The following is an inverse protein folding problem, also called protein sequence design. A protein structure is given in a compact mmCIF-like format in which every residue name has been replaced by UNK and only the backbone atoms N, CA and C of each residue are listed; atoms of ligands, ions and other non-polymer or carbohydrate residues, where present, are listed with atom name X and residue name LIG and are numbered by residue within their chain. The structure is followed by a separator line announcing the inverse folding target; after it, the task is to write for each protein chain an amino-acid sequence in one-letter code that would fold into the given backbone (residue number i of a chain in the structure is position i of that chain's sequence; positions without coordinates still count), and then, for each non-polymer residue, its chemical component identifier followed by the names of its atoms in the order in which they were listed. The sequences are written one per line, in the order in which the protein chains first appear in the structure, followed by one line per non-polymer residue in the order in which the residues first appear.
data_IF_938614213383
#
_entry.id   IF_938614213383
#
_cell.length_a   1.000
_cell.length_b   1.000
_cell.length_c   1.000
_cell.angle_alpha   90.00
_cell.angle_beta   90.00
_cell.angle_gamma   90.00
#
_symmetry.space_group_name_H-M   'P 1'
#
loop_
_entity.id
_entity.type
_entity.pdbx_description
1 polymer ?
#
# COMPACT_ATOMS: atom_id res chain seq x y z
N UNK A 1 8.20 5.25 -20.04
CA UNK A 1 7.26 4.68 -18.73
C UNK A 1 6.16 4.45 -18.84
N UNK A 2 6.46 2.69 -18.73
CA UNK A 2 5.82 1.63 -19.23
C UNK A 2 5.10 1.16 -17.79
N UNK A 3 5.60 1.16 -16.67
CA UNK A 3 5.30 0.64 -15.09
C UNK A 3 4.66 2.30 -14.74
N UNK A 4 3.32 1.45 -14.04
CA UNK A 4 2.56 1.76 -13.37
C UNK A 4 3.29 1.83 -12.19
N UNK A 5 3.56 3.09 -11.17
CA UNK A 5 4.57 2.64 -9.52
C UNK A 5 3.52 2.54 -8.53
N UNK A 6 1.86 2.91 -8.55
CA UNK A 6 1.14 2.79 -8.20
C UNK A 6 -0.19 1.11 -8.28
N UNK A 7 0.15 0.61 -9.21
CA UNK A 7 -0.52 -0.43 -9.20
C UNK A 7 0.05 -1.33 -10.23
N UNK A 8 -0.17 -2.53 -10.71
CA UNK A 8 0.24 -3.52 -11.39
C UNK A 8 0.17 -3.34 -13.23
N UNK A 9 0.68 -3.18 -13.80
CA UNK A 9 0.79 -2.87 -14.81
C UNK A 9 -0.44 -3.54 -15.82
N UNK A 10 -0.76 -3.00 -16.83
CA UNK A 10 -2.11 -3.82 -17.46
C UNK A 10 -1.60 -5.09 -18.06
N UNK A 11 -0.75 -5.34 -18.84
CA UNK A 11 -0.11 -6.41 -19.33
C UNK A 11 0.07 -7.73 -17.95
N UNK A 12 -0.04 -7.48 -17.23
CA UNK A 12 0.17 -8.23 -15.33
C UNK A 12 -1.00 -8.71 -15.37
N UNK A 13 -2.05 -7.54 -15.42
CA UNK A 13 -3.57 -7.61 -15.13
C UNK A 13 -4.18 -9.00 -16.37
N UNK A 14 -3.55 -8.94 -17.49
CA UNK A 14 -4.36 -10.31 -18.51
C UNK A 14 -3.44 -11.59 -18.08
N UNK A 15 -2.14 -11.77 -17.27
CA UNK A 15 -1.97 -12.67 -17.04
C UNK A 15 -2.51 -13.61 -15.76
N UNK A 16 -3.43 -14.74 -15.88
CA UNK A 16 -3.98 -15.80 -15.05
C UNK A 16 -2.83 -15.54 -14.06
N UNK A 17 -1.68 -16.20 -14.46
CA UNK A 17 -0.70 -16.65 -13.57
C UNK A 17 -0.21 -15.50 -12.10
N UNK A 18 -0.59 -14.31 -12.27
CA UNK A 18 -0.60 -13.52 -11.75
C UNK A 18 -1.45 -13.47 -10.69
N UNK A 19 -2.74 -13.43 -11.31
CA UNK A 19 -3.87 -13.71 -10.02
C UNK A 19 -3.63 -14.83 -9.17
N UNK A 20 -3.37 -15.61 -9.25
CA UNK A 20 -3.34 -17.22 -8.90
C UNK A 20 -2.04 -16.75 -7.94
N UNK A 21 -0.89 -16.24 -8.42
CA UNK A 21 0.30 -15.95 -7.62
C UNK A 21 -0.14 -15.69 -6.21
N UNK A 22 -0.70 -13.79 -6.68
CA UNK A 22 -0.82 -13.36 -5.65
C UNK A 22 -1.83 -13.64 -4.87
N UNK A 23 -3.18 -14.34 -5.17
CA UNK A 23 -3.90 -15.11 -4.32
C UNK A 23 -3.10 -16.39 -3.47
N UNK A 24 -2.11 -16.94 -3.61
CA UNK A 24 -1.88 -17.92 -3.64
C UNK A 24 -0.87 -17.29 -1.86
N UNK A 25 0.17 -16.75 -2.39
CA UNK A 25 1.06 -15.73 -2.04
C UNK A 25 0.20 -15.20 -0.60
N UNK A 26 -0.23 -14.04 -1.06
CA UNK A 26 -1.21 -13.37 0.34
C UNK A 26 -1.81 -14.74 0.83
N UNK A 27 -2.85 -15.28 0.70
CA UNK A 27 -3.38 -16.39 1.55
C UNK A 27 -2.68 -17.00 2.59
N UNK A 28 -1.50 -17.68 2.14
CA UNK A 28 -0.25 -18.75 2.58
C UNK A 28 0.43 -17.52 3.75
N UNK A 29 0.77 -16.47 3.28
CA UNK A 29 1.10 -15.47 4.59
C UNK A 29 0.17 -14.94 5.67
N UNK A 30 -1.18 -14.60 4.69
CA UNK A 30 -1.91 -14.28 6.48
C UNK A 30 -2.71 -15.00 6.76
N UNK A 31 -3.06 -16.27 6.11
CA UNK A 31 -3.98 -17.37 6.72
C UNK A 31 -3.52 -18.20 6.93
N UNK A 32 -2.07 -18.41 7.14
CA UNK A 32 -1.85 -19.71 8.18
C UNK A 32 -2.05 -19.73 9.35
N UNK A 33 -1.92 -21.47 10.10
CA UNK A 33 -2.42 -21.09 11.60
C UNK A 33 -1.29 -20.13 12.23
N UNK A 34 0.28 -19.71 12.13
CA UNK A 34 0.61 -18.81 12.90
C UNK A 34 0.60 -17.45 12.93
N UNK A 35 0.55 -17.34 11.76
CA UNK A 35 0.18 -15.50 11.26
C UNK A 35 -1.44 -15.12 11.27
N UNK A 36 -2.25 -16.06 11.38
CA UNK A 36 -4.09 -15.43 11.92
C UNK A 36 -3.84 -14.79 13.12
N UNK A 37 -3.23 -15.31 13.97
CA UNK A 37 -2.79 -15.08 15.42
C UNK A 37 -2.15 -13.51 15.83
N UNK A 38 -1.33 -12.94 14.50
CA UNK A 38 -0.56 -11.46 14.87
C UNK A 38 -0.90 -10.86 13.98
N UNK A 39 -1.35 -10.79 12.35
CA UNK A 39 -1.27 -10.21 11.57
C UNK A 39 -2.10 -8.80 11.82
N UNK A 40 -3.12 -8.67 12.44
CA UNK A 40 -4.12 -7.43 12.62
C UNK A 40 -2.96 -6.74 13.65
N UNK A 41 -2.12 -7.14 14.68
CA UNK A 41 -1.37 -6.34 15.33
C UNK A 41 0.16 -5.84 14.36
N UNK A 42 0.58 -6.42 13.84
CA UNK A 42 1.59 -7.01 12.70
C UNK A 42 1.15 -5.04 11.92
N UNK A 43 -0.02 -5.74 11.01
CA UNK A 43 -0.45 -4.90 10.43
C UNK A 43 -0.60 -3.18 11.15
N UNK A 44 -1.14 -3.02 12.04
CA UNK A 44 -0.88 -1.88 12.82
C UNK A 44 0.32 -1.49 13.40
N UNK A 45 1.05 -2.33 14.08
CA UNK A 45 2.88 -1.69 14.06
C UNK A 45 3.67 -1.50 12.79
N UNK A 46 2.86 -2.00 11.43
CA UNK A 46 3.51 -1.73 10.15
C UNK A 46 3.03 -0.30 9.64
N UNK A 47 1.99 -0.27 9.74
CA UNK A 47 1.39 1.41 9.52
C UNK A 47 1.81 2.20 10.44
N UNK A 48 2.12 2.16 11.73
CA UNK A 48 2.76 3.39 12.82
C UNK A 48 4.10 3.05 12.53
N UNK A 49 4.60 2.38 12.25
CA UNK A 49 6.26 2.62 11.76
C UNK A 49 6.08 2.91 10.52
N UNK A 50 5.62 2.38 9.12
CA UNK A 50 6.02 3.30 8.38
C UNK A 50 5.53 4.53 8.14
N UNK A 51 4.33 5.03 8.64
CA UNK A 51 3.45 6.59 8.65
C UNK A 51 4.85 7.56 9.60
N UNK A 52 5.17 6.86 10.75
CA UNK A 52 6.49 7.73 11.75
C UNK A 52 7.37 7.76 11.06
N UNK A 53 7.85 6.88 10.65
CA UNK A 53 9.61 6.53 9.97
C UNK A 53 9.78 7.22 8.51
N UNK A 54 9.13 7.33 7.85
CA UNK A 54 9.30 7.19 6.28
C UNK A 54 7.77 8.58 5.91
N UNK A 55 6.79 8.40 6.17
CA UNK A 55 5.69 9.30 5.60
C UNK A 55 5.73 10.62 6.30
N UNK A 56 5.85 10.72 7.60
CA UNK A 56 6.16 11.81 8.50
C UNK A 56 7.27 12.81 8.31
N UNK A 57 8.80 11.52 8.04
CA UNK A 57 10.35 11.64 7.20
C UNK A 57 9.99 13.07 6.17
N UNK A 58 9.22 12.20 5.06
CA UNK A 58 8.98 12.76 3.45
C UNK A 58 8.30 14.25 3.92
N UNK A 59 7.08 13.97 4.47
CA UNK A 59 6.59 15.65 4.74
C UNK A 59 7.26 16.77 5.14
N UNK A 60 8.08 16.35 6.69
CA UNK A 60 9.41 17.52 7.24
C UNK A 60 10.14 17.23 6.68
N UNK A 61 10.68 16.76 5.79
CA UNK A 61 11.85 17.04 4.80
C UNK A 61 11.14 17.88 3.53
N UNK A 62 9.70 17.85 3.12
CA UNK A 62 9.32 18.89 2.15
C UNK A 62 8.82 20.54 2.74
N UNK A 63 8.52 20.37 3.82
CA UNK A 63 8.32 21.73 4.77
C UNK A 63 9.70 22.13 4.66
N UNK A 64 10.82 21.53 4.75
CA UNK A 64 12.26 21.89 4.98
C UNK A 64 12.78 22.75 3.64
N UNK A 65 12.29 22.13 2.46
CA UNK A 65 12.51 22.60 1.36
C UNK A 65 11.85 23.73 0.59
N UNK A 66 10.29 24.05 1.27
CA UNK A 66 9.63 25.42 1.36
C UNK A 66 10.29 26.51 1.81
N UNK A 67 10.27 26.04 3.17
CA UNK A 67 10.97 27.38 4.39
C UNK A 67 12.25 28.08 3.88
N UNK A 68 12.95 26.93 3.31
CA UNK A 68 14.47 27.19 2.95
C UNK A 68 14.22 28.23 1.44
N UNK A 69 13.27 27.71 0.42
CA UNK A 69 13.34 28.05 -0.73
C UNK A 69 12.36 29.06 -1.33
N UNK A 70 11.66 29.36 -0.11
CA UNK A 70 10.14 30.15 -0.40
C UNK A 70 10.30 31.57 -0.81
N UNK A 71 11.52 32.20 -0.78
CA UNK A 71 12.28 33.41 -1.06
C UNK A 71 12.56 33.42 -2.42
N UNK A 72 12.83 32.26 -3.53
CA UNK A 72 13.88 32.03 -4.41
C UNK A 72 12.55 32.08 -5.53
N UNK A 73 12.83 32.70 -6.33
CA UNK A 73 11.92 32.98 -7.76
C UNK A 73 12.51 31.66 -8.87
N UNK A 74 13.56 31.38 -8.73
CA UNK A 74 14.39 30.17 -9.59
C UNK A 74 13.70 28.65 -8.74
N UNK A 75 13.45 28.56 -7.79
CA UNK A 75 12.46 27.62 -7.45
C UNK A 75 10.88 27.29 -7.15
N UNK A 76 10.09 27.90 -8.45
CA UNK A 76 8.75 28.31 -7.80
C UNK A 76 8.07 26.96 -8.46
N UNK A 77 8.30 26.37 -9.69
CA UNK A 77 8.14 24.87 -10.04
C UNK A 77 7.98 23.80 -9.00
N UNK A 78 9.01 23.49 -8.52
CA UNK A 78 9.31 22.91 -7.61
C UNK A 78 8.45 23.34 -6.45
N UNK A 79 8.86 24.26 -5.77
CA UNK A 79 7.61 24.86 -4.61
C UNK A 79 6.23 24.55 -4.68
N UNK A 80 5.62 24.66 -6.08
CA UNK A 80 4.43 24.29 -6.28
C UNK A 80 4.07 22.75 -6.37
N UNK A 81 4.75 21.93 -6.57
CA UNK A 81 4.93 20.58 -6.50
C UNK A 81 5.12 20.14 -4.87
N UNK A 82 5.83 20.82 -4.29
CA UNK A 82 5.91 20.57 -2.45
C UNK A 82 5.18 20.81 -2.20
N UNK A 83 4.16 22.09 -2.02
CA UNK A 83 2.93 22.53 -1.82
C UNK A 83 1.79 21.40 -1.94
N UNK A 84 1.90 21.07 -3.54
CA UNK A 84 0.91 20.18 -4.07
C UNK A 84 0.39 18.91 -3.05
N UNK A 85 2.00 18.30 -2.95
CA UNK A 85 1.90 17.01 -2.37
C UNK A 85 1.92 17.24 -0.58
N UNK A 86 2.45 18.08 -0.10
CA UNK A 86 1.83 18.53 1.40
C UNK A 86 0.55 18.03 1.54
N UNK A 87 -0.26 19.35 0.55
CA UNK A 87 -2.03 19.22 0.48
C UNK A 87 -2.27 18.30 0.08
N UNK A 88 -2.13 17.52 -0.86
CA UNK A 88 -2.85 15.94 -1.00
C UNK A 88 -2.43 15.22 0.16
N UNK A 89 -1.25 15.00 0.63
CA UNK A 89 -1.35 13.94 1.93
C UNK A 89 -1.93 14.36 2.73
N UNK A 90 -2.01 15.30 3.32
CA UNK A 90 -2.49 16.30 4.65
C UNK A 90 -4.06 15.57 4.27
N UNK A 91 -4.52 16.19 3.29
CA UNK A 91 -5.95 15.70 2.96
C UNK A 91 -6.35 13.97 2.90
N UNK A 92 -5.82 13.43 2.59
CA UNK A 92 -5.65 11.95 2.64
C UNK A 92 -5.65 11.40 4.15
N UNK A 93 -4.64 12.28 4.56
CA UNK A 93 -4.81 11.97 6.27
C UNK A 93 -6.02 12.48 7.06
N UNK A 94 -6.54 13.64 6.65
CA UNK A 94 -7.82 14.34 7.12
C UNK A 94 -8.76 13.78 7.17
N UNK A 95 -9.11 13.23 5.77
CA UNK A 95 -10.14 11.57 5.43
C UNK A 95 -9.85 10.83 6.30
N UNK A 96 -9.45 9.94 6.90
CA UNK A 96 -9.16 9.13 7.68
C UNK A 96 -8.96 9.63 9.19
N UNK A 97 -8.49 10.74 9.56
CA UNK A 97 -8.33 10.89 10.89
C UNK A 97 -8.89 12.02 11.23
N UNK A 98 -10.56 11.80 11.10
CA UNK A 98 -11.41 13.25 12.11
C UNK A 98 -11.17 13.72 13.16
N UNK A 99 -10.51 13.18 13.98
CA UNK A 99 -9.63 13.55 15.30
C UNK A 99 -8.75 14.67 15.08
N UNK A 100 -8.15 14.28 14.30
CA UNK A 100 -6.37 14.92 13.92
C UNK A 100 -6.24 15.75 12.99
N UNK A 101 -7.05 17.10 12.47
CA UNK A 101 -7.00 17.55 11.52
C UNK A 101 -6.20 18.87 11.60
N UNK A 102 -5.64 19.04 9.93
CA UNK A 102 -5.13 20.52 9.61
C UNK A 102 -6.05 21.10 8.82
N UNK A 103 -6.44 22.02 9.08
CA UNK A 103 -7.71 22.68 8.66
C UNK A 103 -7.16 23.79 7.84
N UNK A 104 -6.08 24.44 8.03
CA UNK A 104 -5.63 25.54 7.57
C UNK A 104 -4.92 24.91 5.82
N UNK A 105 -5.37 24.24 5.15
CA UNK A 105 -4.91 23.69 4.02
C UNK A 105 -4.82 24.77 2.75
N UNK A 106 -5.46 26.11 2.70
CA UNK A 106 -5.18 27.00 1.94
C UNK A 106 -3.90 27.92 2.10
N UNK A 107 -3.57 27.52 3.43
CA UNK A 107 -1.66 28.17 3.67
C UNK A 107 -1.04 27.48 2.75
N UNK A 108 -1.16 26.12 2.67
CA UNK A 108 0.05 25.59 1.71
C UNK A 108 -0.20 25.88 0.48
N UNK A 109 0.59 26.96 0.20
CA UNK A 109 0.48 27.47 -1.26
C UNK A 109 1.42 28.99 -1.37
N UNK A 110 2.08 29.02 -2.42
CA UNK A 110 3.35 30.05 -2.32
C UNK A 110 2.74 31.55 -2.09
N UNK A 111 1.83 31.45 -2.50
CA UNK A 111 1.00 33.11 -1.95
C UNK A 111 0.41 32.99 -0.80
N UNK A 112 0.14 32.59 -0.22
CA UNK A 112 -0.65 32.36 1.44
C UNK A 112 0.13 31.74 2.36
N UNK A 113 1.65 30.67 2.47
CA UNK A 113 2.50 30.45 2.72
C UNK A 113 3.32 31.93 3.45
N UNK A 114 2.87 31.67 4.98
CA UNK A 114 3.82 32.58 5.91
C UNK A 114 5.04 31.79 6.97
N UNK A 115 6.12 32.26 6.23
CA UNK A 115 6.96 31.82 7.14
C UNK A 115 7.13 32.03 8.34
N UNK A 116 6.79 31.37 9.52
CA UNK A 116 7.41 31.33 11.11
C UNK A 116 5.95 31.20 11.37
N UNK A 117 4.78 31.32 10.91
CA UNK A 117 3.61 30.68 11.17
C UNK A 117 3.04 29.77 10.57
N UNK A 118 2.72 29.44 9.22
CA UNK A 118 2.60 28.12 8.68
C UNK A 118 3.51 27.02 8.70
N UNK A 119 4.93 26.77 8.90
CA UNK A 119 5.29 25.99 8.99
C UNK A 119 5.28 25.41 10.78
N UNK A 120 4.96 26.43 11.70
CA UNK A 120 4.98 26.27 13.07
C UNK A 120 3.62 25.85 13.01
N UNK A 121 2.35 25.61 12.44
CA UNK A 121 1.47 25.42 12.51
C UNK A 121 1.49 23.77 12.12
N UNK A 122 2.13 23.40 10.60
CA UNK A 122 2.42 22.11 10.33
C UNK A 122 3.01 21.46 11.29
N UNK A 123 3.97 21.88 11.66
CA UNK A 123 5.37 21.09 12.84
C UNK A 123 4.63 20.65 14.44
N UNK A 124 3.32 21.60 14.43
CA UNK A 124 2.41 21.31 15.40
C UNK A 124 1.74 19.93 15.38
N UNK A 125 1.46 20.23 14.06
CA UNK A 125 0.31 19.13 13.23
C UNK A 125 1.15 17.57 13.06
N UNK A 126 2.30 17.87 12.65
CA UNK A 126 2.81 16.79 12.49
C UNK A 126 3.29 15.79 13.90
N UNK A 127 3.63 17.13 14.65
CA UNK A 127 4.16 16.10 16.20
C UNK A 127 2.45 15.48 17.10
N UNK A 128 1.45 16.35 16.19
CA UNK A 128 0.36 15.87 17.09
C UNK A 128 0.25 13.87 16.17
N UNK A 129 0.64 14.04 15.02
CA UNK A 129 0.49 12.56 14.19
C UNK A 129 1.56 11.76 14.66
N UNK A 130 2.74 12.19 15.17
CA UNK A 130 3.89 11.68 15.54
C UNK A 130 3.15 10.97 16.98
N UNK A 131 3.22 11.41 17.73
CA UNK A 131 2.30 11.01 18.96
C UNK A 131 1.01 9.74 18.85
N UNK A 132 0.33 10.47 18.32
CA UNK A 132 -0.75 9.62 17.61
C UNK A 132 -0.56 8.07 17.30
N UNK A 133 0.73 7.63 15.89
CA UNK A 133 1.47 6.74 15.89
C UNK A 133 1.95 5.81 16.83
N UNK A 134 2.72 6.24 17.20
CA UNK A 134 3.43 6.05 18.15
C UNK A 134 2.75 5.26 19.39
N UNK A 135 1.89 6.45 19.28
CA UNK A 135 0.46 5.37 20.46
C UNK A 135 -0.02 4.21 20.38
N UNK A 136 -0.59 4.19 18.81
CA UNK A 136 -0.68 3.02 18.12
C UNK A 136 0.28 1.92 17.91
N UNK A 137 1.44 2.34 17.64
CA UNK A 137 2.71 1.04 17.67
C UNK A 137 2.55 0.83 19.26
N UNK A 138 2.74 1.63 20.65
CA UNK A 138 2.74 0.94 21.51
C UNK A 138 1.61 -0.18 22.16
N UNK A 139 0.24 0.60 21.63
CA UNK A 139 -0.90 -0.33 21.65
C UNK A 139 -0.63 -1.38 21.27
N UNK A 140 -0.30 -1.80 20.01
CA UNK A 140 -0.12 -2.90 18.67
C UNK A 140 0.75 -3.65 19.75
N UNK A 141 2.04 -2.87 20.01
CA UNK A 141 3.02 -3.79 20.46
C UNK A 141 2.85 -4.60 21.64
N UNK A 142 2.41 -4.07 22.84
CA UNK A 142 1.70 -4.93 23.97
C UNK A 142 0.92 -5.71 24.04
N UNK A 143 -0.18 -5.28 22.86
CA UNK A 143 -0.99 -6.25 22.56
C UNK A 143 -0.47 -7.88 21.98
N UNK A 144 0.55 -7.67 20.84
CA UNK A 144 1.61 -8.51 20.60
C UNK A 144 2.14 -9.25 21.35
N UNK A 145 2.93 -8.57 22.45
CA UNK A 145 3.57 -8.92 23.41
C UNK A 145 2.93 -9.88 24.65
N UNK A 146 1.98 -9.30 24.96
CA UNK A 146 1.13 -10.26 25.79
C UNK A 146 0.46 -11.38 25.75
N UNK A 147 0.19 -11.44 23.86
CA UNK A 147 -0.42 -12.96 23.18
C UNK A 147 0.97 -13.62 23.03
N UNK A 148 1.92 -13.10 23.07
CA UNK A 148 3.79 -14.08 22.98
C UNK A 148 3.76 -14.16 24.10
N UNK A 149 3.16 -13.67 25.02
CA UNK A 149 3.73 -14.26 26.46
C UNK A 149 2.74 -15.11 26.97
N UNK A 150 1.58 -15.31 26.69
CA UNK A 150 0.41 -16.17 26.87
C UNK A 150 0.69 -17.19 26.36
N UNK A 151 1.31 -17.46 24.87
CA UNK A 151 1.78 -18.79 24.72
C UNK A 151 3.01 -18.93 24.93
N UNK A 152 3.75 -18.55 25.37
CA UNK A 152 4.97 -19.68 25.73
C UNK A 152 4.85 -19.03 27.56
N UNK A 153 4.52 -19.44 28.38
CA UNK A 153 4.44 -19.64 29.60
C UNK A 153 4.98 -20.95 30.62
N UNK A 154 4.91 -21.79 29.54
CA UNK A 154 5.73 -22.80 29.64
C UNK A 154 6.51 -23.48 28.82
N UNK A 155 7.26 -23.90 29.77
CA UNK A 155 8.57 -24.59 28.55
C UNK A 155 7.77 -25.66 27.64
N UNK A 156 6.55 -26.16 27.73
CA UNK A 156 5.69 -26.93 26.69
C UNK A 156 5.03 -26.36 25.94
N UNK A 157 4.27 -25.03 26.25
CA UNK A 157 3.93 -24.18 25.77
C UNK A 157 4.89 -23.35 24.68
N UNK A 158 6.22 -23.17 24.83
CA UNK A 158 7.16 -22.26 24.72
C UNK A 158 7.27 -23.58 22.96
N UNK A 159 7.42 -24.87 23.35
CA UNK A 159 7.75 -25.59 22.48
C UNK A 159 6.56 -25.66 21.04
N UNK A 160 5.38 -25.74 21.62
CA UNK A 160 4.26 -25.83 20.63
C UNK A 160 4.13 -24.71 20.42
N UNK A 161 4.89 -23.67 20.51
CA UNK A 161 4.82 -22.11 19.94
C UNK A 161 5.65 -22.05 18.94
N UNK A 162 6.93 -22.64 19.26
CA UNK A 162 8.46 -22.76 18.13
C UNK A 162 8.12 -23.68 17.18
N UNK A 163 7.09 -24.72 17.30
CA UNK A 163 6.78 -25.77 16.35
C UNK A 163 5.73 -25.16 15.27
N UNK A 164 4.85 -24.37 16.50
CA UNK A 164 3.47 -23.59 15.32
C UNK A 164 4.52 -22.63 14.61
N UNK A 165 5.12 -21.68 14.50
CA UNK A 165 5.60 -20.87 13.80
C UNK A 165 6.75 -21.23 12.56
N UNK A 166 7.78 -22.82 13.08
CA UNK A 166 8.33 -23.45 12.37
C UNK A 166 7.54 -24.05 11.17
N UNK A 167 5.93 -24.66 11.17
CA UNK A 167 5.59 -25.10 10.32
C UNK A 167 4.79 -24.30 9.63
N UNK A 168 4.53 -23.05 9.89
CA UNK A 168 3.37 -22.06 9.52
C UNK A 168 4.08 -21.42 8.60
N UNK A 169 5.49 -20.36 9.29
CA UNK A 169 6.27 -19.51 8.66
C UNK A 169 7.08 -19.70 7.33
N UNK A 170 7.29 -19.32 6.74
CA UNK A 170 8.00 -19.21 5.40
C UNK A 170 8.85 -17.79 5.19
N UNK A 171 10.22 -18.23 5.18
CA UNK A 171 10.88 -16.54 5.50
C UNK A 171 11.24 -16.09 4.59
N UNK A 172 11.09 -16.64 3.03
CA UNK A 172 11.65 -16.44 1.29
C UNK A 172 9.80 -15.69 1.34
N UNK A 173 8.58 -16.15 1.55
CA UNK A 173 7.74 -15.93 1.19
C UNK A 173 7.62 -14.64 2.23
N UNK A 174 7.49 -14.19 3.44
CA UNK A 174 7.59 -13.16 4.57
C UNK A 174 8.37 -12.15 3.22
N UNK A 175 9.71 -12.34 3.76
CA UNK A 175 10.84 -11.45 2.85
C UNK A 175 10.09 -10.80 1.44
N UNK A 176 9.30 -11.62 0.36
CA UNK A 176 8.74 -11.15 -0.81
C UNK A 176 7.57 -10.69 -0.73
N UNK A 177 6.75 -10.88 0.64
CA UNK A 177 5.21 -10.38 0.19
C UNK A 177 5.44 -8.81 1.38
N UNK A 178 6.60 -8.41 1.85
CA UNK A 178 6.60 -7.24 2.73
C UNK A 178 7.84 -6.22 1.75
N UNK A 179 8.23 -7.17 0.75
CA UNK A 179 9.29 -6.45 0.16
C UNK A 179 10.60 -5.58 1.18
N UNK A 180 10.93 -6.75 1.75
CA UNK A 180 11.98 -6.32 2.89
C UNK A 180 12.86 -5.67 1.46
N UNK A 181 13.95 -6.64 0.60
CA UNK A 181 14.97 -6.26 -0.10
C UNK A 181 14.67 -4.66 -1.13
N UNK A 182 13.60 -4.16 -0.96
CA UNK A 182 13.23 -2.59 -1.15
C UNK A 182 14.07 -1.64 -0.82
N UNK A 183 14.71 -1.40 -1.47
CA UNK A 183 15.62 0.41 -0.98
C UNK A 183 14.53 1.52 -0.97
N UNK A 184 13.79 1.79 -1.44
CA UNK A 184 13.12 2.84 -1.67
C UNK A 184 11.99 2.71 -0.81
N UNK A 185 11.35 2.41 0.21
CA UNK A 185 10.14 2.42 0.89
C UNK A 185 8.98 3.00 0.63
N UNK A 186 9.32 4.32 0.48
CA UNK A 186 8.45 5.38 -0.05
C UNK A 186 9.13 6.00 -1.23
N UNK A 187 8.33 6.08 -2.33
CA UNK A 187 8.02 7.14 -3.50
C UNK A 187 7.85 7.92 -3.53
N UNK A 188 7.69 9.37 -4.46
CA UNK A 188 6.81 10.30 -4.85
C UNK A 188 6.95 10.33 -6.29
N UNK A 189 5.42 10.22 -6.07
CA UNK A 189 4.83 10.03 -8.17
C UNK A 189 3.77 10.95 -8.20
N UNK A 190 3.66 12.10 -9.33
CA UNK A 190 2.46 13.12 -9.40
C UNK A 190 1.88 13.91 -8.21
N UNK A 191 2.94 14.15 -6.99
CA UNK A 191 2.86 15.16 -6.05
C UNK A 191 1.94 14.45 -4.61
N UNK A 192 2.33 12.90 -5.10
CA UNK A 192 1.63 11.82 -3.91
C UNK A 192 3.34 10.96 -3.37
N UNK A 193 3.20 10.52 -2.09
CA UNK A 193 3.80 9.23 -1.36
C UNK A 193 3.06 8.19 -1.94
N UNK A 194 3.80 7.05 -2.69
CA UNK A 194 3.49 6.01 -2.46
C UNK A 194 4.38 5.05 -1.65
N UNK A 195 3.32 4.43 -0.76
CA UNK A 195 4.38 3.00 -0.08
C UNK A 195 4.82 2.18 -0.91
N UNK A 196 5.86 1.68 -0.98
CA UNK A 196 6.26 0.77 -1.52
C UNK A 196 7.15 -0.68 -0.12
N UNK A 197 7.12 -0.36 1.53
CA UNK A 197 7.31 -1.24 2.11
C UNK A 197 6.26 -1.89 2.37
N UNK A 198 6.00 -3.18 2.94
CA UNK A 198 5.56 -4.12 3.68
C UNK A 198 3.39 -3.96 2.71
N UNK A 199 3.72 -4.50 1.86
CA UNK A 199 2.07 -4.25 0.94
C UNK A 199 1.44 -4.99 1.21
N UNK A 200 1.33 -6.13 1.81
CA UNK A 200 0.91 -7.10 2.49
C UNK A 200 -0.20 -6.79 3.72
N UNK A 201 0.29 -5.84 4.47
CA UNK A 201 -0.29 -4.79 5.73
C UNK A 201 -1.08 -3.74 5.03
N UNK A 202 -0.83 -3.26 3.73
CA UNK A 202 -1.58 -1.93 3.11
C UNK A 202 -2.69 -2.56 2.24
N UNK A 203 -3.91 -2.01 2.85
CA UNK A 203 -5.31 -2.14 2.20
C UNK A 203 -5.20 -0.96 1.07
N UNK A 204 -5.89 -1.60 -0.48
CA UNK A 204 -6.36 -0.92 -1.34
C UNK A 204 -7.64 -0.25 -1.35
N UNK A 205 -7.66 0.59 -2.06
CA UNK A 205 -8.59 1.80 -1.94
C UNK A 205 -9.39 1.78 -3.22
N UNK A 206 -8.96 0.21 -4.30
CA UNK A 206 -9.52 -0.06 -5.83
C UNK A 206 -9.05 -1.50 -6.01
N UNK A 207 -10.05 -1.74 -7.52
CA UNK A 207 -9.75 -2.80 -8.05
C UNK A 207 -8.07 -3.54 -8.33
N UNK A 208 -7.94 -2.32 -9.01
CA UNK A 208 -6.29 -2.39 -9.62
C UNK A 208 -5.76 -1.71 -8.54
N UNK A 209 -4.62 -2.76 -7.76
CA UNK A 209 -4.22 -2.10 -6.40
C UNK A 209 -2.31 -2.60 -6.69
N UNK A 210 -1.73 -1.84 -5.73
CA UNK A 210 0.14 -3.01 -5.69
C UNK A 210 -0.47 -4.14 -5.33
N UNK A 211 0.79 -4.90 -5.79
CA UNK A 211 0.73 -6.49 -5.84
C UNK A 211 1.06 -6.95 -4.36
N UNK A 212 0.20 -7.71 -3.93
CA UNK A 212 0.39 -8.57 -2.88
C UNK A 212 -0.66 -7.69 -1.42
N UNK A 213 -1.51 -6.86 -2.26
CA UNK A 213 -2.43 -6.00 -1.14
C UNK A 213 -3.21 -6.95 -0.04
N UNK A 214 -3.83 -7.12 1.16
CA UNK A 214 -4.21 -8.09 1.40
C UNK A 214 -5.94 -8.03 1.14
N UNK A 215 -6.22 -6.80 0.64
CA UNK A 215 -8.07 -6.53 0.12
C UNK A 215 -7.74 -6.02 -0.77
N UNK A 216 -8.94 -6.03 -1.18
CA UNK A 216 -9.45 -5.35 -3.11
C UNK A 216 -10.86 -4.48 -2.75
N UNK A 217 -10.84 -3.24 -3.19
CA UNK A 217 -12.37 -2.67 -3.12
C UNK A 217 -12.97 -2.68 -4.56
N UNK A 218 -14.14 -3.64 -4.15
CA UNK A 218 -15.19 -3.95 -5.41
C UNK A 218 -16.16 -3.00 -5.22
N UNK A 219 -16.64 -2.37 -5.72
CA UNK A 219 -18.12 -1.81 -6.13
C UNK A 219 -18.35 -1.25 -4.47
N UNK A 220 -17.34 -0.31 -3.92
CA UNK A 220 -17.06 0.23 -2.46
C UNK A 220 -17.09 -0.55 -1.43
N UNK A 221 -16.96 -1.95 -1.43
CA UNK A 221 -17.08 -3.22 -0.81
C UNK A 221 -15.32 -3.59 -0.72
N UNK A 222 -14.47 -3.92 0.62
CA UNK A 222 -13.40 -4.18 1.15
C UNK A 222 -13.51 -6.04 1.37
N UNK A 223 -13.23 -6.63 -0.04
CA UNK A 223 -12.93 -8.04 -0.21
C UNK A 223 -11.30 -8.38 -0.11
N UNK A 224 -11.37 -9.88 0.34
CA UNK A 224 -10.44 -10.80 0.45
C UNK A 224 -9.64 -10.67 -0.72
N UNK A 225 -7.80 -10.53 -0.98
CA UNK A 225 -7.30 -10.65 -2.54
C UNK A 225 -7.40 -12.17 -2.85
N UNK A 226 -7.64 -12.99 -1.89
CA UNK A 226 -7.74 -14.32 -2.56
C UNK A 226 -9.07 -14.50 -3.52
N UNK A 227 -10.35 -13.90 -2.82
CA UNK A 227 -11.73 -14.46 -3.55
C UNK A 227 -12.00 -13.41 -4.28
N UNK A 228 -11.38 -12.44 -4.57
CA UNK A 228 -10.86 -11.22 -6.13
C UNK A 228 -10.56 -12.19 -6.56
N UNK A 229 -9.13 -12.56 -6.48
CA UNK A 229 -8.22 -12.88 -7.43
C UNK A 229 -8.65 -14.45 -8.44
N UNK A 230 -9.54 -15.42 -7.31
CA UNK A 230 -9.85 -16.69 -7.84
C UNK A 230 -11.54 -15.95 -8.95
N UNK A 231 -11.85 -15.24 -8.99
CA UNK A 231 -13.12 -14.94 -8.96
C UNK A 231 -12.70 -14.40 -10.86
N UNK A 232 -11.53 -13.49 -10.72
CA UNK A 232 -10.85 -13.21 -12.01
C UNK A 232 -10.68 -14.40 -12.95
N UNK A 233 -9.79 -15.25 -12.13
CA UNK A 233 -9.30 -16.69 -13.42
C UNK A 233 -10.84 -17.62 -13.26
N UNK A 234 -11.77 -17.27 -12.47
CA UNK A 234 -12.84 -18.07 -13.16
C UNK A 234 -13.50 -17.07 -14.60
N UNK A 235 -13.48 -15.90 -14.35
CA UNK A 235 -13.94 -15.18 -15.38
C UNK A 235 -13.07 -15.06 -16.48
N UNK A 236 -12.03 -15.10 -16.58
CA UNK A 236 -10.80 -15.59 -17.66
C UNK A 236 -11.50 -16.94 -18.03
N UNK A 237 -11.29 -18.17 -17.52
CA UNK A 237 -11.50 -19.67 -17.94
C UNK A 237 -13.15 -19.41 -18.39
N UNK A 238 -14.60 -18.73 -18.16
CA UNK A 238 -15.40 -18.51 -18.64
C UNK A 238 -15.23 -17.66 -20.05
N UNK A 239 -14.77 -16.96 -20.11
CA UNK A 239 -14.38 -16.12 -21.21
C UNK A 239 -13.66 -16.75 -22.41
N UNK A 240 -12.93 -17.37 -21.98
CA UNK A 240 -12.27 -18.69 -22.94
C UNK A 240 -12.98 -19.26 -23.33
N UNK A 241 -14.24 -19.91 -22.46
CA UNK A 241 -14.82 -21.27 -23.11
C UNK A 241 -15.93 -20.34 -23.69
N UNK A 242 -16.43 -19.46 -23.95
CA UNK A 242 -17.54 -18.14 -24.59
C UNK A 242 -16.88 -18.19 -25.96
N UNK A 243 -15.24 -17.90 -26.12
CA UNK A 243 -14.52 -17.57 -27.21
C UNK A 243 -14.02 -18.97 -27.77
N UNK A 244 -13.88 -20.30 -27.37
CA UNK A 244 -13.84 -21.00 -28.09
C UNK A 244 -15.65 -21.50 -28.80
N UNK A 245 -16.64 -21.53 -27.70
CA UNK A 245 -17.80 -22.00 -28.53
C UNK A 245 -18.09 -21.36 -29.28
N UNK A 246 -17.77 -19.78 -29.44
CA UNK A 246 -18.20 -18.94 -30.49
C UNK A 246 -17.07 -18.97 -31.93
N UNK A 247 -16.26 -20.00 -31.66
CA UNK A 247 -14.88 -19.89 -33.08
C UNK A 247 -14.63 -18.67 -32.96
N UNK A 248 -14.29 -17.77 -32.33
CA UNK A 248 -13.92 -16.32 -32.22
C UNK A 248 -12.54 -16.44 -33.10
N UNK A 249 -11.67 -16.89 -32.32
CA UNK A 249 -10.36 -17.38 -32.92
C UNK A 249 -9.77 -17.17 -34.50
N UNK A 250 -11.35 -18.24 -34.92
CA UNK A 250 -11.33 -18.80 -36.16
C UNK A 250 -11.35 -17.29 -36.57
N UNK A 251 -12.65 -16.67 -36.44
CA UNK A 251 -13.18 -15.55 -37.22
C UNK A 251 -12.42 -14.38 -37.23
N UNK A 252 -11.48 -14.10 -36.43
CA UNK A 252 -10.09 -13.54 -36.16
C UNK A 252 -9.21 -13.75 -36.88
N UNK A 253 -8.53 -14.67 -37.15
CA UNK A 253 -7.66 -15.30 -37.99
C UNK A 253 -8.18 -15.09 -39.50
N UNK A 254 -9.28 -15.46 -40.02
CA UNK A 254 -10.23 -15.26 -41.90
C UNK A 254 -9.96 -13.52 -41.17
N UNK A 255 -10.67 -13.13 -40.59
CA UNK A 255 -10.37 -11.30 -40.85
C UNK A 255 -8.88 -10.91 -40.98
N UNK A 256 -8.14 -11.11 -40.37
CA UNK A 256 -6.61 -11.11 -40.22
C UNK A 256 -5.85 -11.57 -42.16
N UNK A 257 -6.33 -13.07 -42.36
CA UNK A 257 -5.93 -13.60 -43.55
C UNK A 257 -6.40 -12.67 -44.95
N UNK A 258 -7.72 -12.24 -44.46
CA UNK A 258 -8.47 -10.91 -45.59
C UNK A 258 -7.87 -9.58 -45.67
N UNK A 259 -7.32 -9.18 -44.41
CA UNK A 259 -6.60 -8.06 -44.55
C UNK A 259 -5.25 -7.86 -45.61
N UNK A 260 -4.39 -9.29 -45.03
CA UNK A 260 -3.16 -9.58 -45.53
C UNK A 260 -3.00 -9.82 -47.16
N UNK A 261 -4.02 -10.05 -47.23
CA UNK A 261 -4.41 -10.84 -48.95
C UNK A 261 -4.95 -9.23 -49.97
N UNK A 262 -5.58 -8.16 -49.41
CA UNK A 262 -5.71 -7.01 -50.07
C UNK A 262 -4.42 -5.87 -49.91
N UNK A 263 -3.53 -6.74 -49.28
CA UNK A 263 -1.67 -5.72 -49.62
C UNK A 263 -1.51 -6.05 -50.76
#
# INVERSE_FOLDING_TARGET
ALTSQTTVPLSGDVMTSRWAFEALAVTQFKDNAFEKNFYDFDKQLKTAEFKKNFWLSKLREKLSFIKNNINKQDKREELDHAFALLKNEIEKENQKLKKITFDQLEELSFTNFKPGKSDAALNTYFNKLNRYYLDMYHEASDKKDALVSKMNKTDEDRQKFIELKDNYTNESLNDLVQNKNELNKIIEVDDQLIQKADPVFLDSDGFRSQFFAPRKTIFGQSLPTYWVNILVIWMMSIALGITLYFDVLKTIIRWIEILFSRN
#
